data_IF_252788078702
#
_entry.id   IF_252788078702
#
_cell.length_a   1.000
_cell.length_b   1.000
_cell.length_c   1.000
_cell.angle_alpha   90.00
_cell.angle_beta   90.00
_cell.angle_gamma   90.00
#
_symmetry.space_group_name_H-M   'P 1'
#
loop_
_entity.id
_entity.type
_entity.pdbx_description
1 polymer ?
#
# COMPACT_ATOMS: atom_id res chain seq x y z
N UNK A 1 -15.24 3.30 13.37
CA UNK A 1 -13.73 2.57 12.87
C UNK A 1 -14.16 2.09 11.41
N UNK A 2 -13.31 2.24 10.38
CA UNK A 2 -13.22 1.89 9.20
C UNK A 2 -13.74 0.50 9.17
N UNK A 3 -14.20 -0.83 8.37
CA UNK A 3 -14.20 -1.93 8.31
C UNK A 3 -12.90 -2.53 6.81
N UNK A 4 -11.69 -1.91 7.67
CA UNK A 4 -10.59 -2.68 6.29
C UNK A 4 -11.05 -4.06 5.87
N UNK A 5 -11.63 -4.72 6.31
CA UNK A 5 -11.79 -6.22 5.90
C UNK A 5 -12.64 -6.11 4.81
N UNK A 6 -14.35 -5.38 4.86
CA UNK A 6 -15.24 -5.02 4.17
C UNK A 6 -14.41 -4.00 2.62
N UNK A 7 -13.31 -3.42 2.76
CA UNK A 7 -12.83 -2.40 2.00
C UNK A 7 -11.94 -2.93 1.34
N UNK A 8 -10.85 -3.91 2.01
CA UNK A 8 -10.61 -4.67 0.91
C UNK A 8 -11.34 -5.45 -0.02
N UNK A 9 -12.69 -6.10 0.28
CA UNK A 9 -13.17 -6.73 -0.55
C UNK A 9 -13.71 -6.19 -1.65
N UNK A 10 -14.31 -5.31 -1.12
CA UNK A 10 -14.33 -4.05 -2.51
C UNK A 10 -12.99 -3.13 -3.18
N UNK A 11 -11.74 -3.50 -2.65
CA UNK A 11 -10.92 -2.90 -3.56
C UNK A 11 -10.69 -4.13 -4.33
N UNK A 12 -10.64 -5.10 -3.63
CA UNK A 12 -10.65 -6.58 -5.09
C UNK A 12 -11.33 -6.14 -6.11
N UNK A 13 -12.42 -5.69 -5.90
CA UNK A 13 -13.62 -5.92 -7.12
C UNK A 13 -13.92 -4.17 -7.62
N UNK A 14 -12.77 -3.23 -7.45
CA UNK A 14 -12.92 -2.31 -7.84
C UNK A 14 -13.73 -1.16 -7.84
N UNK A 15 -14.46 -1.42 -6.66
CA UNK A 15 -15.93 -0.84 -5.57
C UNK A 15 -15.59 0.01 -5.01
N UNK A 16 -14.21 1.04 -5.20
CA UNK A 16 -13.57 1.59 -4.30
C UNK A 16 -13.68 3.24 -4.71
N UNK A 17 -14.09 4.37 -3.86
CA UNK A 17 -14.16 5.76 -4.53
C UNK A 17 -13.09 6.11 -4.50
N UNK A 18 -11.93 6.19 -5.62
CA UNK A 18 -10.94 6.77 -5.37
C UNK A 18 -10.94 8.17 -4.41
N UNK A 19 -11.68 9.10 -4.77
CA UNK A 19 -11.42 9.98 -3.71
C UNK A 19 -11.78 10.27 -2.00
N UNK A 20 -12.55 8.52 -1.75
CA UNK A 20 -12.72 8.76 -0.49
C UNK A 20 -11.46 7.67 -0.12
N UNK A 21 -10.63 7.15 -0.73
CA UNK A 21 -9.39 6.31 -0.51
C UNK A 21 -8.31 6.87 -0.03
N UNK A 22 -8.33 7.55 1.41
CA UNK A 22 -7.30 8.01 1.93
C UNK A 22 -5.98 7.22 2.30
N UNK A 23 -4.72 7.67 2.48
CA UNK A 23 -3.74 7.06 3.13
C UNK A 23 -3.69 6.22 4.13
N UNK A 24 -4.55 6.24 4.74
CA UNK A 24 -4.89 5.47 6.53
C UNK A 24 -5.43 4.38 5.89
N UNK A 25 -6.08 4.36 4.73
CA UNK A 25 -7.23 3.22 4.38
C UNK A 25 -6.29 2.92 3.52
N UNK A 26 -5.66 2.93 2.62
CA UNK A 26 -4.29 2.13 2.05
C UNK A 26 -3.60 1.39 3.01
N UNK A 27 -2.83 2.11 3.79
CA UNK A 27 -2.18 0.48 5.00
C UNK A 27 -3.31 -0.17 5.59
N UNK A 28 -4.29 0.44 5.89
CA UNK A 28 -5.55 -1.02 6.53
C UNK A 28 -6.06 -1.65 5.62
N UNK A 29 -6.57 -1.52 4.46
CA UNK A 29 -6.47 -2.28 3.55
C UNK A 29 -5.39 -3.04 3.25
N UNK A 30 -3.99 -3.03 3.01
CA UNK A 30 -2.75 -3.60 2.82
C UNK A 30 -2.48 -4.59 3.89
N UNK A 31 -2.80 -4.26 5.64
CA UNK A 31 -2.46 -4.88 6.61
C UNK A 31 -3.49 -6.18 6.40
N UNK A 32 -4.86 -6.01 6.34
CA UNK A 32 -5.52 -6.97 5.87
C UNK A 32 -5.68 -8.30 4.52
N UNK A 33 -4.74 -7.31 3.25
CA UNK A 33 -4.66 -8.73 2.74
C UNK A 33 -3.39 -8.91 2.63
N UNK A 34 -1.90 -8.60 3.42
CA UNK A 34 -1.39 -9.48 4.21
C UNK A 34 -1.50 -10.58 4.92
N UNK A 35 -2.06 -10.07 6.24
CA UNK A 35 -3.00 -11.07 7.50
C UNK A 35 -3.62 -11.83 6.44
N UNK A 36 -4.74 -11.94 5.51
CA UNK A 36 -5.41 -12.93 5.30
C UNK A 36 -4.33 -13.93 3.52
N UNK A 37 -3.58 -13.02 3.45
CA UNK A 37 -2.97 -13.99 2.22
C UNK A 37 -1.38 -14.30 1.88
N UNK A 38 -0.99 -13.45 2.63
CA UNK A 38 0.39 -13.18 3.00
C UNK A 38 1.21 -12.88 2.01
N UNK A 39 2.58 -12.06 1.74
CA UNK A 39 3.15 -10.94 1.28
C UNK A 39 2.95 -11.10 -0.66
N UNK A 40 3.09 -12.00 -0.76
CA UNK A 40 3.23 -12.39 -2.13
C UNK A 40 2.36 -12.25 -3.11
N UNK A 41 1.10 -12.89 -2.32
CA UNK A 41 -0.10 -12.96 -2.76
C UNK A 41 -1.17 -11.45 -2.31
N UNK A 42 -0.75 -10.93 -1.40
CA UNK A 42 -1.62 -9.68 -1.13
C UNK A 42 -0.73 -8.20 -1.98
N UNK A 43 0.20 -8.87 -1.95
CA UNK A 43 1.66 -7.70 -3.42
C UNK A 43 0.74 -7.45 -4.76
N UNK A 44 0.40 -9.02 -4.94
CA UNK A 44 -0.26 -9.13 -6.52
C UNK A 44 -1.98 -8.51 -6.09
N UNK A 45 -2.66 -8.56 -5.36
CA UNK A 45 -3.81 -8.15 -5.02
C UNK A 45 -3.69 -6.54 -4.27
N UNK A 46 -2.82 -6.07 -3.95
CA UNK A 46 -2.61 -4.61 -3.91
C UNK A 46 -2.28 -3.60 -5.40
N UNK A 47 -1.38 -4.58 -6.18
CA UNK A 47 -0.81 -3.91 -6.87
C UNK A 47 -2.03 -3.62 -8.75
N UNK A 48 -2.92 -4.79 -8.39
CA UNK A 48 -3.76 -4.95 -9.39
C UNK A 48 -4.81 -3.76 -8.83
N UNK A 49 -5.39 -3.77 -7.34
CA UNK A 49 -6.43 -2.98 -7.02
C UNK A 49 -6.04 -1.55 -7.53
N UNK A 50 -4.82 -1.20 -7.02
CA UNK A 50 -4.31 0.14 -7.19
C UNK A 50 -4.37 0.35 -8.66
N UNK A 51 -3.97 -0.61 -9.91
CA UNK A 51 -4.11 0.00 -11.30
C UNK A 51 -5.16 0.26 -11.64
N UNK A 52 -6.33 -0.43 -11.37
CA UNK A 52 -7.72 -0.69 -11.49
C UNK A 52 -8.37 1.03 -11.07
N UNK A 53 -7.61 1.76 -9.32
CA UNK A 53 -8.39 2.59 -9.29
C UNK A 53 -7.67 3.71 -9.92
N UNK A 54 -6.18 3.74 -10.47
CA UNK A 54 -6.19 5.13 -10.89
C UNK A 54 -6.77 5.07 -12.51
N UNK A 55 -6.89 3.86 -12.76
CA UNK A 55 -7.12 3.74 -14.77
C UNK A 55 -8.63 4.26 -14.71
N UNK A 56 -9.72 3.71 -13.71
CA UNK A 56 -11.12 4.51 -13.44
C UNK A 56 -10.87 5.61 -13.44
N UNK A 57 -10.20 6.43 -12.22
CA UNK A 57 -9.60 7.90 -12.08
C UNK A 57 -9.24 8.30 -13.56
N UNK A 58 -8.59 7.89 -14.25
CA UNK A 58 -8.10 8.72 -15.67
C UNK A 58 -6.94 9.55 -15.15
N UNK A 59 -6.23 8.56 -14.57
CA UNK A 59 -4.53 8.87 -14.17
C UNK A 59 -3.92 8.41 -13.55
N UNK A 60 -3.57 6.81 -14.95
CA UNK A 60 -2.83 5.75 -14.85
C UNK A 60 -1.40 5.99 -14.24
N UNK A 61 -0.74 7.10 -14.69
CA UNK A 61 0.37 7.46 -13.84
C UNK A 61 0.67 7.77 -12.63
N UNK A 62 -0.39 7.69 -11.90
CA UNK A 62 -0.36 8.20 -10.05
C UNK A 62 0.05 6.39 -10.25
N UNK A 63 0.06 5.44 -10.61
CA UNK A 63 0.53 4.04 -9.86
C UNK A 63 2.06 4.37 -9.92
N UNK A 64 2.87 3.48 -8.82
CA UNK A 64 3.99 3.88 -8.63
C UNK A 64 4.45 2.25 -8.20
N UNK A 65 4.87 1.00 -8.46
CA UNK A 65 5.79 -0.04 -8.44
C UNK A 65 6.39 -0.30 -7.74
N UNK A 66 7.30 0.98 -7.34
CA UNK A 66 8.31 1.28 -6.35
C UNK A 66 7.24 1.12 -4.99
N UNK A 67 7.11 2.69 -4.68
CA UNK A 67 5.92 2.96 -3.42
C UNK A 67 5.36 1.88 -3.33
N UNK A 68 4.19 1.05 -4.19
CA UNK A 68 3.88 -0.18 -3.71
C UNK A 68 4.45 -1.03 -2.62
N UNK A 69 5.74 -0.98 -3.32
CA UNK A 69 6.09 -2.35 -2.59
C UNK A 69 6.87 -1.78 -1.43
N UNK A 70 7.83 -0.74 -1.63
CA UNK A 70 7.95 -0.31 -0.41
C UNK A 70 7.11 -0.52 1.08
N UNK A 71 6.24 0.41 0.83
CA UNK A 71 4.89 -0.16 2.28
C UNK A 71 4.88 -1.55 1.65
N UNK A 72 3.89 -2.62 1.34
CA UNK A 72 4.11 -3.64 1.23
C UNK A 72 4.44 -4.30 2.28
N UNK A 73 5.88 -4.22 1.87
CA UNK A 73 7.19 -4.64 2.67
C UNK A 73 7.06 -4.47 3.84
N UNK A 74 7.54 -2.87 4.56
CA UNK A 74 7.43 -2.18 5.42
C UNK A 74 6.30 -2.89 6.28
N UNK A 75 5.15 -2.53 6.06
CA UNK A 75 3.90 -2.79 6.75
C UNK A 75 4.51 -4.98 7.21
N UNK A 76 4.87 -5.54 6.10
CA UNK A 76 4.58 -7.08 6.38
C UNK A 76 6.05 -6.92 7.67
N UNK A 77 6.81 -6.78 7.07
CA UNK A 77 8.14 -6.65 8.31
C UNK A 77 7.45 -6.63 9.40
N UNK A 78 6.93 -5.21 9.78
CA UNK A 78 6.31 -4.93 11.00
C UNK A 78 5.39 -5.48 11.64
N UNK A 79 4.57 -6.41 10.46
CA UNK A 79 3.28 -7.48 11.42
C UNK A 79 4.27 -8.82 11.98
N UNK A 80 5.56 -8.92 11.22
CA UNK A 80 6.03 -9.91 11.89
C UNK A 80 6.70 -10.01 13.43
N UNK A 81 7.40 -8.56 13.36
CA UNK A 81 8.18 -7.89 14.67
C UNK A 81 7.17 -7.72 15.34
N UNK A 82 6.12 -6.96 15.37
CA UNK A 82 4.71 -6.74 16.43
C UNK A 82 3.56 -6.60 15.75
N UNK A 83 2.81 -7.98 15.99
CA UNK A 83 1.90 -8.18 15.89
C UNK A 83 0.80 -7.35 16.83
N UNK A 84 0.06 -6.75 15.64
CA UNK A 84 -1.51 -6.10 16.62
C UNK A 84 -2.29 -7.12 16.28
N UNK A 85 -3.35 -6.36 17.54
CA UNK A 85 -4.69 -6.96 17.28
C UNK A 85 -5.51 -6.83 16.30
N UNK A 86 -5.55 -5.58 15.33
CA UNK A 86 -6.08 -4.89 14.52
C UNK A 86 -5.30 -4.49 13.60
N UNK A 87 -5.87 -4.16 12.22
CA UNK A 87 -5.53 -3.23 11.38
C UNK A 87 -5.28 -1.38 12.04
N UNK A 88 -6.24 -0.92 12.53
CA UNK A 88 -6.15 0.17 13.64
C UNK A 88 -5.06 -0.02 14.64
N UNK A 89 -5.15 -0.99 15.27
CA UNK A 89 -4.06 -1.06 16.36
C UNK A 89 -2.90 -0.56 15.84
N UNK A 90 -2.82 -1.42 14.18
CA UNK A 90 -1.24 -1.76 13.80
C UNK A 90 -0.56 -0.15 13.17
N UNK A 91 -2.15 0.50 12.36
CA UNK A 91 -1.80 1.68 11.95
C UNK A 91 -1.46 3.04 13.18
N UNK A 92 -2.03 2.67 14.43
CA UNK A 92 -1.62 3.60 15.85
C UNK A 92 -0.36 3.85 16.17
N UNK A 93 -0.37 2.34 16.33
CA UNK A 93 1.19 2.00 15.96
C UNK A 93 2.64 1.93 15.69
N UNK A 94 2.31 2.85 14.43
CA UNK A 94 3.14 2.99 13.18
C UNK A 94 3.10 4.26 12.31
N UNK A 95 2.47 5.36 13.11
CA UNK A 95 2.42 6.90 12.52
C UNK A 95 3.01 7.00 11.30
N UNK A 96 4.13 7.02 11.37
CA UNK A 96 5.31 6.77 10.00
C UNK A 96 4.93 6.44 8.90
N UNK A 97 3.99 5.21 9.18
CA UNK A 97 4.04 5.09 7.65
C UNK A 97 3.02 5.92 7.17
N UNK A 98 1.56 6.62 7.82
CA UNK A 98 1.35 7.62 7.40
C UNK A 98 1.92 9.47 6.78
N UNK A 99 3.53 8.97 7.16
CA UNK A 99 4.03 10.07 6.92
C UNK A 99 4.62 10.63 6.06
N UNK A 100 5.17 9.28 4.99
CA UNK A 100 5.82 9.33 4.02
C UNK A 100 7.15 8.64 4.21
N UNK A 101 7.61 8.11 5.67
CA UNK A 101 8.94 7.90 6.00
C UNK A 101 9.53 6.74 5.41
N UNK A 102 8.32 6.01 5.69
CA UNK A 102 8.76 4.50 4.27
C UNK A 102 9.43 4.88 3.09
N UNK A 103 9.97 5.84 2.72
CA UNK A 103 10.22 6.38 1.52
C UNK A 103 11.96 7.06 1.54
N UNK A 104 11.93 7.47 2.75
CA UNK A 104 13.76 8.08 3.01
C UNK A 104 14.50 7.56 2.61
N UNK A 105 14.67 6.53 1.84
CA UNK A 105 16.38 5.68 1.10
C UNK A 105 15.72 5.61 0.26
N UNK A 106 15.00 6.32 -0.53
CA UNK A 106 14.60 6.14 -2.00
C UNK A 106 15.08 7.60 -2.33
N UNK A 107 15.90 8.05 -3.47
CA UNK A 107 16.63 9.43 -3.86
C UNK A 107 14.86 9.59 -4.69
N UNK A 108 14.66 11.25 -4.42
CA UNK A 108 13.44 11.47 -5.15
C UNK A 108 13.62 11.24 -6.71
N UNK A 109 15.12 11.37 -7.07
CA UNK A 109 15.42 10.55 -8.82
C UNK A 109 14.64 9.35 -8.97
N UNK A 110 14.82 8.73 -8.38
CA UNK A 110 14.47 7.15 -8.36
C UNK A 110 13.02 7.36 -8.04
N UNK A 111 12.38 7.58 -7.13
CA UNK A 111 10.69 7.61 -6.93
C UNK A 111 10.10 8.05 -7.85
N UNK A 112 10.73 9.07 -8.94
CA UNK A 112 10.47 9.81 -10.18
C UNK A 112 10.13 9.48 -11.30
N UNK A 113 11.20 8.52 -11.46
CA UNK A 113 11.56 8.27 -12.62
C UNK A 113 10.35 6.99 -13.51
N UNK A 114 10.30 6.79 -14.51
CA UNK A 114 9.53 5.81 -15.26
C UNK A 114 9.43 4.72 -15.02
N UNK A 115 11.19 3.95 -14.55
CA UNK A 115 11.25 2.75 -14.00
C UNK A 115 10.34 2.60 -12.74
N UNK A 116 11.00 3.23 -12.18
CA UNK A 116 9.95 3.21 -10.47
C UNK A 116 8.77 2.96 -10.67
N UNK A 117 8.01 3.66 -11.99
CA UNK A 117 6.68 3.23 -12.00
C UNK A 117 6.07 2.14 -12.38
N UNK A 118 6.88 1.22 -13.10
CA UNK A 118 6.91 -0.13 -13.85
C UNK A 118 7.76 -1.20 -12.83
N UNK A 119 8.76 -0.95 -12.21
CA UNK A 119 9.35 -2.18 -11.40
C UNK A 119 9.69 -1.31 -10.42
N UNK A 120 9.54 -2.91 -8.99
CA UNK A 120 9.69 -2.39 -7.98
C UNK A 120 11.30 -2.31 -7.40
N UNK A 121 11.83 -1.28 -7.46
CA UNK A 121 13.26 -0.80 -7.16
C UNK A 121 13.58 -0.85 -5.73
N UNK A 122 14.52 -1.38 -5.58
CA UNK A 122 15.26 -1.03 -3.86
C UNK A 122 15.24 0.23 -3.72
N UNK A 123 15.83 0.74 -2.48
CA UNK A 123 16.44 1.99 -2.26
C UNK A 123 18.10 2.00 -2.92
N UNK A 124 18.28 3.45 -2.99
CA UNK A 124 19.11 4.01 -3.35
C UNK A 124 19.67 4.99 -2.40
N UNK A 125 19.31 5.16 -1.30
CA UNK A 125 20.31 6.62 -0.21
C UNK A 125 20.83 5.34 1.05
#
# INVERSE_FOLDING_TARGET
MPDYKDMLRRFERGELDPAGFRHADHVGVAYEALLRDGFFKALLIYAEGLTALVEEAGLPDKFNATVTFAYMSAIAERMHRHPAASAQDFISANPDLLSGAVLDRHSKARLNSELARQVALPPDL
#
